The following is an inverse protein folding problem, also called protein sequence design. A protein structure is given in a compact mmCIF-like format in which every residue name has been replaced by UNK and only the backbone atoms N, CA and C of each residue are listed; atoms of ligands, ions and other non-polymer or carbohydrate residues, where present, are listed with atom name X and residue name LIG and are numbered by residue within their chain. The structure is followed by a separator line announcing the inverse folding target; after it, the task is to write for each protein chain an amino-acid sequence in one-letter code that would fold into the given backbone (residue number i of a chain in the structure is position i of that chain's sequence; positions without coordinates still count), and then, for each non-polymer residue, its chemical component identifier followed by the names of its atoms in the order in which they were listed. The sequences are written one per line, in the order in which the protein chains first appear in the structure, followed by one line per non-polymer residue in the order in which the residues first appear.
data_IF_527702475578
#
_entry.id   IF_527702475578
#
_cell.length_a   1.000
_cell.length_b   1.000
_cell.length_c   1.000
_cell.angle_alpha   90.00
_cell.angle_beta   90.00
_cell.angle_gamma   90.00
#
_symmetry.space_group_name_H-M   'P 1'
#
loop_
_entity.id
_entity.type
_entity.pdbx_description
1 polymer ?
#
# COMPACT_ATOMS: atom_id res chain seq x y z
N UNK A 1 -36.01 -37.37 12.88
CA UNK A 1 -35.59 -36.99 14.10
C UNK A 1 -35.54 -35.02 13.33
N UNK A 2 -35.39 -34.31 13.71
CA UNK A 2 -35.84 -33.11 15.27
C UNK A 2 -34.74 -32.92 15.12
N UNK A 3 -34.30 -31.97 15.53
CA UNK A 3 -34.57 -30.67 16.38
C UNK A 3 -33.72 -29.94 15.39
N UNK A 4 -33.80 -28.57 14.49
CA UNK A 4 -34.10 -27.34 15.39
C UNK A 4 -32.64 -26.42 15.89
N UNK A 5 -32.30 -25.51 15.25
CA UNK A 5 -32.48 -23.83 15.62
C UNK A 5 -31.00 -23.21 16.06
N UNK A 6 -30.98 -22.14 16.01
CA UNK A 6 -31.45 -20.56 16.39
C UNK A 6 -30.06 -19.49 16.03
N UNK A 7 -30.73 -18.72 15.19
CA UNK A 7 -31.27 -17.23 15.58
C UNK A 7 -29.75 -16.60 15.46
N UNK A 8 -30.23 -15.43 14.73
CA UNK A 8 -29.32 -13.98 15.09
C UNK A 8 -29.26 -13.22 16.27
N UNK A 9 -28.17 -12.27 16.36
CA UNK A 9 -28.26 -10.52 16.23
C UNK A 9 -27.36 -9.96 17.07
N UNK A 10 -27.11 -8.77 16.50
CA UNK A 10 -26.40 -7.72 17.72
C UNK A 10 -26.33 -7.07 18.52
N UNK A 11 -25.18 -6.83 18.98
CA UNK A 11 -25.87 -5.50 19.91
C UNK A 11 -24.29 -4.42 20.19
N UNK A 12 -24.57 -3.49 19.44
CA UNK A 12 -23.84 -1.97 19.84
C UNK A 12 -24.23 -1.64 20.85
N UNK A 13 -23.54 -1.22 21.47
CA UNK A 13 -23.35 -0.26 23.23
C UNK A 13 -23.15 0.61 23.38
N UNK A 14 -24.06 1.88 22.55
CA UNK A 14 -23.68 3.51 22.88
C UNK A 14 -24.10 3.26 24.23
N UNK A 15 -23.19 4.46 24.84
CA UNK A 15 -23.58 4.96 26.22
C UNK A 15 -23.39 6.05 26.22
N UNK A 16 -24.72 6.40 26.80
CA UNK A 16 -25.09 8.18 27.13
C UNK A 16 -25.38 8.38 28.72
N UNK A 17 -24.21 9.42 28.93
CA UNK A 17 -24.84 9.88 30.11
C UNK A 17 -25.75 11.39 30.44
N UNK A 18 -26.25 11.09 30.99
CA UNK A 18 -27.61 12.10 31.64
C UNK A 18 -27.19 12.32 32.84
N UNK A 19 -26.63 13.86 32.74
CA UNK A 19 -26.84 14.11 34.22
C UNK A 19 -28.12 15.24 34.40
N UNK A 20 -28.50 15.38 35.13
CA UNK A 20 -30.16 15.70 35.67
C UNK A 20 -30.04 17.11 36.24
N UNK A 21 -30.79 17.80 36.45
CA UNK A 21 -30.97 18.81 37.25
C UNK A 21 -30.59 20.04 38.83
N UNK A 22 -30.87 20.98 38.56
CA UNK A 22 -30.72 22.13 39.51
C UNK A 22 -31.51 23.33 39.11
N UNK A 23 -32.75 23.53 39.44
CA UNK A 23 -33.79 24.80 39.44
C UNK A 23 -33.14 25.51 41.07
N UNK A 24 -32.91 26.86 40.80
CA UNK A 24 -32.44 27.94 41.26
C UNK A 24 -33.10 29.11 40.83
N UNK A 25 -33.57 30.13 42.05
CA UNK A 25 -34.63 30.96 41.49
C UNK A 25 -33.49 32.41 41.36
N UNK A 26 -33.90 33.26 40.63
CA UNK A 26 -32.85 34.43 40.66
C UNK A 26 -33.31 35.65 41.98
N UNK A 27 -31.77 36.47 41.84
CA UNK A 27 -31.76 37.44 42.29
C UNK A 27 -30.94 38.76 41.89
N UNK A 28 -31.51 39.95 42.22
CA UNK A 28 -31.28 41.31 41.18
C UNK A 28 -29.86 41.82 40.83
N UNK A 29 -29.06 41.35 40.07
CA UNK A 29 -27.76 42.16 39.90
C UNK A 29 -27.93 42.92 38.94
N UNK A 30 -27.26 44.65 39.53
CA UNK A 30 -27.23 45.98 38.55
C UNK A 30 -26.60 45.70 37.35
N UNK A 31 -26.94 46.92 36.51
CA UNK A 31 -26.68 46.84 35.05
C UNK A 31 -25.34 46.75 34.82
N UNK A 32 -24.07 46.43 34.38
CA UNK A 32 -22.71 46.89 33.69
C UNK A 32 -22.48 47.92 33.15
N UNK A 33 -21.39 48.39 33.28
CA UNK A 33 -21.53 49.57 32.39
C UNK A 33 -20.88 49.56 31.11
N UNK A 34 -20.85 50.76 30.54
CA UNK A 34 -20.51 51.27 28.98
C UNK A 34 -18.76 50.66 28.60
N UNK A 35 -19.33 49.74 26.89
CA UNK A 35 -17.93 49.43 26.63
C UNK A 35 -16.90 50.30 26.61
N UNK A 36 -15.64 49.54 26.87
CA UNK A 36 -14.64 50.17 26.70
C UNK A 36 -13.87 49.87 25.02
N UNK A 37 -13.52 50.58 24.44
CA UNK A 37 -12.84 50.44 22.73
C UNK A 37 -11.63 49.32 23.41
N UNK A 38 -12.22 47.91 22.76
CA UNK A 38 -11.28 46.96 22.85
C UNK A 38 -9.96 47.18 21.71
N UNK A 39 -9.08 46.58 21.80
CA UNK A 39 -7.80 46.55 20.74
C UNK A 39 -8.29 45.54 20.00
N UNK A 40 -7.95 46.52 18.66
CA UNK A 40 -7.89 45.32 17.28
C UNK A 40 -6.99 44.21 17.16
N UNK A 41 -7.71 42.80 17.31
CA UNK A 41 -7.20 41.52 17.34
C UNK A 41 -6.13 41.55 15.75
N UNK A 42 -5.08 41.45 16.01
CA UNK A 42 -3.77 41.41 14.80
C UNK A 42 -4.52 40.16 14.30
N UNK A 43 -4.89 40.07 12.82
CA UNK A 43 -5.37 38.74 12.65
C UNK A 43 -3.48 38.21 11.97
N UNK A 44 -3.78 37.09 12.80
CA UNK A 44 -2.63 36.17 12.49
C UNK A 44 -2.46 35.30 11.31
N UNK A 45 -1.96 35.93 10.02
CA UNK A 45 -1.68 35.45 8.72
C UNK A 45 -1.18 34.33 8.83
N UNK A 46 -1.96 32.87 8.53
CA UNK A 46 -1.46 31.48 8.94
C UNK A 46 -0.74 31.81 7.29
N UNK A 47 0.75 31.66 7.47
CA UNK A 47 1.15 31.44 5.83
C UNK A 47 1.35 29.75 6.27
N UNK A 48 0.14 29.46 5.13
CA UNK A 48 0.48 27.85 4.36
C UNK A 48 1.88 27.33 4.44
N UNK A 49 2.27 26.63 4.96
CA UNK A 49 3.29 25.76 5.15
C UNK A 49 2.72 24.86 4.03
N UNK A 50 4.08 25.29 2.55
CA UNK A 50 3.69 23.90 1.78
C UNK A 50 4.13 22.67 1.97
N UNK A 51 3.57 22.03 2.50
CA UNK A 51 4.52 20.63 2.66
C UNK A 51 4.62 20.39 1.00
N UNK A 52 5.86 19.96 0.87
CA UNK A 52 6.57 19.59 -0.33
C UNK A 52 6.19 18.11 -0.43
N UNK A 53 5.65 18.15 -1.85
CA UNK A 53 5.15 16.60 -2.29
C UNK A 53 6.35 16.04 -2.11
N UNK A 54 6.12 14.64 -1.67
CA UNK A 54 7.26 13.50 -1.69
C UNK A 54 7.73 13.38 -3.27
N UNK A 55 8.80 13.31 -3.12
CA UNK A 55 9.68 13.13 -4.39
C UNK A 55 9.62 11.63 -4.64
N UNK A 56 8.91 11.12 -5.35
CA UNK A 56 8.70 9.53 -5.94
C UNK A 56 9.83 8.72 -6.28
N UNK A 57 9.87 7.64 -5.72
CA UNK A 57 11.01 6.92 -5.81
C UNK A 57 11.44 6.56 -6.90
N UNK A 58 12.71 6.37 -7.32
CA UNK A 58 12.86 5.69 -8.72
C UNK A 58 12.20 4.64 -9.77
N UNK A 59 11.83 3.39 -8.40
CA UNK A 59 11.40 2.58 -9.24
C UNK A 59 9.93 2.45 -8.72
N UNK A 60 9.23 3.33 -8.39
CA UNK A 60 7.91 3.53 -8.39
C UNK A 60 6.93 3.98 -9.39
N UNK A 61 6.21 3.40 -9.85
CA UNK A 61 5.26 2.95 -11.35
C UNK A 61 4.77 1.45 -11.46
N UNK A 62 4.48 1.63 -12.42
CA UNK A 62 3.70 0.91 -13.62
C UNK A 62 5.34 0.12 -14.58
N UNK A 63 5.77 -0.83 -14.30
CA UNK A 63 6.88 -1.43 -15.28
C UNK A 63 6.01 -2.92 -15.85
N UNK A 64 6.48 -2.92 -17.13
CA UNK A 64 5.96 -4.18 -18.22
C UNK A 64 6.90 -4.44 -18.89
N UNK A 65 7.16 -6.50 -19.16
CA UNK A 65 8.11 -6.74 -20.29
C UNK A 65 7.27 -6.35 -21.51
N UNK A 66 8.64 -6.18 -22.62
CA UNK A 66 7.86 -6.52 -23.71
C UNK A 66 7.66 -7.68 -24.44
N UNK A 67 6.23 -8.21 -24.13
CA UNK A 67 5.59 -9.05 -24.77
C UNK A 67 5.85 -8.84 -26.13
N UNK A 68 6.83 -9.80 -27.20
CA UNK A 68 7.45 -9.52 -28.01
C UNK A 68 6.33 -10.32 -28.98
N UNK A 69 5.71 -11.39 -28.16
CA UNK A 69 4.55 -12.31 -28.84
C UNK A 69 3.17 -12.58 -27.71
N UNK A 70 1.90 -11.52 -28.69
CA UNK A 70 0.91 -12.29 -27.82
C UNK A 70 1.16 -13.59 -26.98
N UNK A 71 1.68 -14.68 -28.21
CA UNK A 71 1.34 -15.80 -27.53
C UNK A 71 2.88 -16.43 -26.17
N UNK A 72 3.77 -15.13 -25.93
CA UNK A 72 4.31 -15.37 -24.76
C UNK A 72 3.95 -15.25 -23.09
N UNK A 73 4.58 -15.32 -22.28
CA UNK A 73 4.12 -15.16 -20.85
C UNK A 73 4.24 -13.23 -20.97
N UNK A 74 3.63 -12.36 -20.23
CA UNK A 74 4.03 -11.09 -19.95
C UNK A 74 4.24 -11.03 -18.22
N UNK A 75 5.00 -9.99 -18.08
CA UNK A 75 5.18 -10.37 -16.41
C UNK A 75 4.87 -8.17 -16.33
N UNK A 76 4.07 -8.14 -15.28
CA UNK A 76 3.75 -6.71 -14.67
C UNK A 76 4.25 -5.97 -13.43
N UNK A 77 4.49 -5.54 -12.92
CA UNK A 77 5.07 -5.17 -11.41
C UNK A 77 4.32 -3.78 -11.40
N UNK A 78 3.73 -3.29 -10.25
CA UNK A 78 3.40 -2.02 -9.95
C UNK A 78 4.33 -2.00 -8.15
N UNK A 79 5.23 -0.33 -8.62
CA UNK A 79 5.68 -0.55 -7.12
C UNK A 79 4.82 0.89 -6.77
N UNK A 80 4.42 1.19 -5.17
CA UNK A 80 4.42 1.93 -4.65
C UNK A 80 5.86 2.34 -3.77
N UNK A 81 5.36 3.42 -2.70
CA UNK A 81 6.37 3.88 -2.00
C UNK A 81 6.51 2.31 -0.85
N UNK A 82 5.06 2.10 -0.95
CA UNK A 82 5.20 0.87 0.60
C UNK A 82 5.12 -0.62 -0.28
N UNK A 83 4.81 -1.34 -1.10
CA UNK A 83 4.17 -2.16 -1.70
C UNK A 83 4.89 -2.69 -3.29
N UNK A 84 4.72 -3.90 -3.55
CA UNK A 84 5.16 -4.52 -4.75
C UNK A 84 3.77 -5.10 -5.17
N UNK A 85 3.16 -5.03 -6.25
CA UNK A 85 2.56 -6.23 -6.38
C UNK A 85 2.88 -6.83 -8.06
N UNK A 86 3.18 -7.78 -8.31
CA UNK A 86 3.72 -8.56 -9.05
C UNK A 86 2.85 -9.41 -9.83
N UNK A 87 2.98 -9.57 -11.23
CA UNK A 87 2.00 -10.59 -11.95
C UNK A 87 2.60 -11.85 -13.13
N UNK A 88 2.56 -12.68 -13.37
CA UNK A 88 3.17 -13.57 -14.46
C UNK A 88 2.11 -13.78 -14.89
N UNK A 89 2.20 -14.01 -16.04
CA UNK A 89 1.26 -14.91 -17.06
C UNK A 89 2.00 -15.83 -17.64
N UNK A 90 1.63 -17.26 -17.64
CA UNK A 90 2.10 -18.22 -18.40
C UNK A 90 2.59 -18.89 -17.61
N UNK A 91 3.80 -20.26 -18.13
CA UNK A 91 4.08 -20.93 -16.89
C UNK A 91 5.08 -20.39 -16.14
N UNK A 92 4.33 -20.49 -14.74
CA UNK A 92 5.29 -19.60 -13.73
C UNK A 92 6.03 -20.90 -13.32
N UNK A 93 5.99 -22.07 -13.41
CA UNK A 93 6.73 -23.51 -12.38
C UNK A 93 8.41 -23.29 -13.64
N UNK A 94 8.38 -22.28 -14.66
CA UNK A 94 9.51 -22.89 -15.47
C UNK A 94 9.60 -21.30 -16.02
N UNK A 95 10.78 -19.90 -15.11
CA UNK A 95 10.97 -19.08 -15.74
C UNK A 95 11.71 -18.82 -16.62
N UNK A 96 12.52 -19.94 -17.23
CA UNK A 96 13.57 -20.07 -18.09
C UNK A 96 12.94 -20.58 -19.49
N UNK A 97 11.44 -21.15 -19.76
CA UNK A 97 10.51 -21.26 -20.95
C UNK A 97 9.36 -20.85 -20.80
N UNK A 98 8.87 -20.00 -21.36
CA UNK A 98 8.17 -18.82 -21.45
C UNK A 98 7.08 -19.63 -22.04
N UNK A 99 7.48 -21.09 -22.65
CA UNK A 99 6.49 -22.29 -23.42
C UNK A 99 5.42 -22.90 -22.02
N UNK A 100 4.22 -22.02 -21.89
CA UNK A 100 3.14 -22.47 -20.90
C UNK A 100 2.00 -22.18 -21.98
N UNK A 101 0.73 -22.81 -21.18
CA UNK A 101 -0.68 -22.84 -21.33
C UNK A 101 -0.92 -21.88 -21.72
N UNK A 102 -1.33 -21.44 -22.36
CA UNK A 102 -1.95 -19.43 -22.30
C UNK A 102 -3.07 -19.62 -21.61
N UNK A 103 -3.19 -18.60 -20.38
CA UNK A 103 -4.35 -18.59 -19.68
C UNK A 103 -3.60 -18.27 -17.70
N UNK A 104 -2.53 -19.32 -17.22
CA UNK A 104 -2.25 -19.08 -15.95
C UNK A 104 -1.71 -17.70 -16.14
N UNK A 105 -2.41 -17.53 -14.35
CA UNK A 105 -1.72 -15.98 -13.78
C UNK A 105 -1.23 -16.37 -12.51
N UNK A 106 -0.37 -15.85 -12.73
CA UNK A 106 0.55 -15.88 -11.04
C UNK A 106 0.74 -15.02 -10.47
N UNK A 107 0.00 -14.63 -9.28
CA UNK A 107 0.01 -13.08 -8.82
C UNK A 107 0.65 -13.27 -7.04
N UNK A 108 2.00 -12.53 -6.83
CA UNK A 108 2.36 -11.90 -5.75
C UNK A 108 2.34 -10.45 -5.44
N UNK A 109 1.78 -9.79 -3.73
CA UNK A 109 1.82 -9.06 -3.63
C UNK A 109 3.04 -8.79 -2.03
N UNK A 110 3.89 -8.35 -2.24
CA UNK A 110 4.83 -7.88 -0.94
C UNK A 110 4.97 -6.52 -0.58
N UNK A 111 4.53 -6.52 0.91
CA UNK A 111 5.07 -5.07 1.66
C UNK A 111 6.63 -4.73 1.19
N UNK A 112 6.88 -3.45 0.82
CA UNK A 112 8.02 -3.35 1.03
C UNK A 112 8.81 -2.36 2.46
N UNK A 113 9.89 -3.87 3.60
CA UNK A 113 9.74 -3.34 4.31
C UNK A 113 11.31 -2.26 4.70
N UNK A 114 12.29 -1.97 3.69
CA UNK A 114 12.92 -0.78 3.45
C UNK A 114 13.90 -1.00 2.01
N UNK A 115 14.36 0.25 1.65
CA UNK A 115 15.07 0.44 0.38
C UNK A 115 16.46 0.93 0.62
N UNK A 116 17.15 0.32 -0.27
CA UNK A 116 18.79 1.16 -0.14
C UNK A 116 19.10 1.73 -1.31
N UNK A 117 18.52 2.82 -1.89
CA UNK A 117 19.08 3.40 -3.39
C UNK A 117 20.38 3.41 -3.30
N UNK A 118 21.05 3.60 -2.68
CA UNK A 118 22.83 3.73 -3.00
C UNK A 118 23.31 2.29 -3.80
N UNK A 119 23.16 0.92 -2.94
CA UNK A 119 23.05 -0.10 -3.50
C UNK A 119 22.21 -0.48 -4.31
N UNK A 120 21.09 0.34 -4.42
CA UNK A 120 19.87 -0.52 -5.36
C UNK A 120 19.01 -1.36 -4.63
N UNK A 121 19.27 -1.44 -3.43
CA UNK A 121 18.17 -2.63 -3.05
C UNK A 121 17.04 -3.05 -2.00
N UNK A 122 15.99 -3.62 -2.35
CA UNK A 122 14.64 -3.37 -1.89
C UNK A 122 14.88 -4.47 -0.82
N UNK A 123 14.20 -4.82 0.65
CA UNK A 123 13.89 -5.44 1.16
C UNK A 123 12.11 -5.79 1.22
N UNK A 124 11.69 -7.08 1.12
CA UNK A 124 10.23 -7.02 1.05
C UNK A 124 10.12 -8.07 1.71
N UNK A 125 8.68 -8.46 2.31
CA UNK A 125 7.78 -9.18 2.86
C UNK A 125 6.69 -9.54 1.84
N UNK A 126 6.78 -11.17 1.45
CA UNK A 126 5.43 -11.29 0.55
C UNK A 126 4.28 -11.79 1.68
N UNK A 127 3.45 -11.07 1.32
CA UNK A 127 2.06 -10.99 1.86
C UNK A 127 1.13 -12.74 1.81
N UNK A 128 0.99 -12.67 0.83
CA UNK A 128 -0.29 -13.55 -0.59
C UNK A 128 0.17 -13.75 -1.56
N UNK A 129 -0.30 -15.26 -2.16
CA UNK A 129 0.19 -15.72 -3.56
C UNK A 129 -0.94 -15.64 -3.85
N UNK A 130 -1.56 -15.61 -5.29
CA UNK A 130 -2.90 -15.89 -6.07
C UNK A 130 -2.72 -16.79 -7.22
N UNK A 131 -3.24 -18.03 -7.53
CA UNK A 131 -2.66 -18.88 -9.02
C UNK A 131 -4.26 -18.43 -9.39
N UNK A 132 -4.44 -17.87 -10.66
CA UNK A 132 -5.86 -17.82 -11.23
C UNK A 132 -6.70 -17.32 -10.18
N UNK A 133 -6.95 -16.39 -9.76
CA UNK A 133 -7.46 -15.77 -8.82
C UNK A 133 -7.75 -16.14 -7.51
N UNK A 134 -7.18 -17.81 -7.35
CA UNK A 134 -7.39 -18.45 -6.16
C UNK A 134 -6.55 -18.21 -5.58
N UNK A 135 -6.33 -18.36 -3.87
CA UNK A 135 -5.83 -17.82 -3.13
C UNK A 135 -4.79 -19.60 -3.22
N UNK A 136 -3.03 -19.09 -3.47
CA UNK A 136 -1.80 -19.83 -3.41
C UNK A 136 -1.61 -20.03 -1.98
N UNK A 137 -1.61 -19.63 -1.21
CA UNK A 137 -1.37 -19.47 0.57
C UNK A 137 -1.30 -18.20 0.93
N UNK A 138 -1.12 -17.97 2.33
CA UNK A 138 -0.11 -16.92 2.75
C UNK A 138 1.72 -16.94 3.00
N UNK A 139 2.51 -16.73 2.12
CA UNK A 139 3.96 -16.63 2.79
C UNK A 139 4.42 -15.37 3.12
N UNK A 140 5.00 -15.48 4.53
CA UNK A 140 5.58 -14.43 4.87
C UNK A 140 6.78 -14.28 4.53
N UNK A 141 7.79 -15.29 3.94
CA UNK A 141 9.46 -14.91 3.77
C UNK A 141 9.68 -14.06 3.32
N UNK A 142 10.61 -13.43 3.79
CA UNK A 142 11.23 -12.19 3.46
C UNK A 142 12.05 -12.02 2.97
N UNK A 143 12.44 -11.60 1.65
CA UNK A 143 13.19 -11.52 0.44
C UNK A 143 13.77 -10.10 0.47
N UNK A 144 14.64 -10.21 -0.74
CA UNK A 144 15.47 -9.37 -0.82
C UNK A 144 15.69 -8.90 -2.40
N UNK A 145 15.69 -7.53 -3.32
CA UNK A 145 15.31 -7.39 -4.48
C UNK A 145 16.43 -6.59 -4.63
N UNK A 146 17.25 -7.16 -5.66
CA UNK A 146 18.70 -5.64 -6.71
C UNK A 146 17.73 -5.37 -7.85
N UNK A 147 18.29 -3.78 -8.08
CA UNK A 147 17.52 -3.50 -8.86
C UNK A 147 18.41 -2.68 -10.04
N UNK A 148 18.25 -2.40 -11.34
CA UNK A 148 19.05 -1.26 -12.09
C UNK A 148 18.13 -0.57 -12.98
N UNK A 149 18.09 0.99 -12.75
CA UNK A 149 16.85 1.73 -13.88
C UNK A 149 18.11 2.18 -14.42
N UNK A 150 17.26 2.28 -16.03
CA UNK A 150 18.34 2.60 -17.24
C UNK A 150 17.12 3.49 -18.00
N UNK A 151 16.84 5.12 -17.84
CA UNK A 151 15.71 5.85 -18.33
C UNK A 151 14.21 5.68 -17.82
N UNK A 152 14.17 4.76 -19.00
CA UNK A 152 12.36 3.55 -18.87
C UNK A 152 12.52 2.07 -18.60
N UNK A 153 14.00 1.72 -18.54
CA UNK A 153 14.09 0.05 -18.68
C UNK A 153 14.24 0.06 -17.12
N UNK A 154 13.46 -1.06 -16.60
CA UNK A 154 14.06 -1.69 -14.91
C UNK A 154 14.47 -3.14 -15.54
N UNK A 155 15.71 -3.52 -14.87
CA UNK A 155 15.89 -4.73 -14.18
C UNK A 155 15.92 -5.25 -13.49
N UNK A 156 15.54 -6.00 -12.54
CA UNK A 156 15.34 -6.86 -11.40
C UNK A 156 15.88 -8.73 -11.17
N UNK A 157 16.10 -8.58 -9.78
CA UNK A 157 16.28 -10.29 -9.62
C UNK A 157 15.93 -10.07 -8.04
N UNK A 158 15.02 -10.73 -7.90
CA UNK A 158 14.32 -11.18 -6.36
C UNK A 158 15.27 -12.76 -5.81
N UNK A 159 15.57 -12.64 -4.77
CA UNK A 159 16.20 -13.56 -3.88
C UNK A 159 15.05 -13.80 -2.83
N UNK A 160 14.94 -15.15 -2.88
CA UNK A 160 14.18 -15.56 -1.83
C UNK A 160 14.44 -15.71 0.01
N UNK A 161 15.76 -15.20 -0.46
CA UNK A 161 16.41 -14.62 1.19
C UNK A 161 16.53 -13.10 1.30
N UNK A 162 16.91 -13.22 2.82
CA UNK A 162 17.63 -11.75 3.22
C UNK A 162 19.54 -11.83 2.34
N UNK A 163 19.71 -12.37 1.78
CA UNK A 163 21.11 -12.25 0.55
C UNK A 163 20.67 -11.82 -0.38
N UNK A 164 21.52 -10.52 -0.84
CA UNK A 164 21.04 -9.69 -1.86
C UNK A 164 21.59 -10.26 -3.32
N UNK A 165 21.07 -10.38 -3.86
CA UNK A 165 21.69 -11.39 -5.26
C UNK A 165 22.87 -9.95 -5.71
N UNK A 166 23.45 -9.92 -6.51
CA UNK A 166 24.45 -9.91 -6.69
C UNK A 166 24.84 -8.66 -7.93
N UNK A 167 23.63 -9.27 -9.04
CA UNK A 167 23.42 -8.63 -10.75
C UNK A 167 21.56 -8.55 -10.65
N UNK A 168 21.10 -8.08 -11.25
CA UNK A 168 20.08 -7.65 -11.97
C UNK A 168 20.05 -8.84 -13.04
N UNK A 169 19.19 -10.34 -13.47
CA UNK A 169 19.27 -10.78 -14.49
C UNK A 169 17.99 -10.76 -14.96
N UNK A 170 16.96 -10.41 -14.66
CA UNK A 170 15.24 -10.77 -15.40
C UNK A 170 15.88 -9.71 -16.85
N UNK A 171 14.90 -10.28 -17.87
CA UNK A 171 14.54 -9.47 -18.85
C UNK A 171 13.68 -7.98 -18.75
N UNK A 172 14.04 -6.81 -19.21
CA UNK A 172 13.75 -5.55 -18.69
C UNK A 172 12.39 -5.31 -19.51
N UNK A 173 12.16 -4.66 -18.05
CA UNK A 173 10.48 -4.25 -17.85
C UNK A 173 10.58 -2.51 -18.57
N UNK A 174 9.84 -1.90 -18.60
CA UNK A 174 9.79 -0.93 -18.96
C UNK A 174 7.99 0.17 -18.54
N UNK A 175 8.94 0.83 -18.52
CA UNK A 175 7.85 1.99 -17.54
C UNK A 175 7.16 2.31 -18.66
N UNK A 176 5.49 2.63 -18.39
CA UNK A 176 4.35 2.53 -18.46
C UNK A 176 3.27 3.90 -18.11
#
# INVERSE_FOLDING_TARGET
MRKKGRTRSIAVLCLVAVAIAGCSVASPQPPPASPTPMPAAAVATETAVQIAEPTPLPFEGLWVTQGVDPAHAYQILVFTADSLYWVQTGNWANIASLEGKEGDIHEEFFEILSYDLALNHIRLRKLWVRNNGYSGGFDYNTGSLTYVIEADQLQMTLAASDEFPAEATSEPYFRK
#
